data_IF_880264162222
#
_entry.id   IF_880264162222
#
_cell.length_a   1.000
_cell.length_b   1.000
_cell.length_c   1.000
_cell.angle_alpha   90.00
_cell.angle_beta   90.00
_cell.angle_gamma   90.00
#
_symmetry.space_group_name_H-M   'P 1'
#
loop_
_entity.id
_entity.type
_entity.pdbx_description
1 polymer ?
#
# COMPACT_ATOMS: atom_id res chain seq x y z
N UNK A 1 41.35 -4.12 -14.05
CA UNK A 1 42.32 -5.04 -14.56
C UNK A 1 41.43 -6.43 -13.94
N UNK A 2 41.71 -6.93 -15.21
CA UNK A 2 41.52 -8.89 -14.50
C UNK A 2 40.58 -9.68 -13.52
N UNK A 3 39.61 -10.64 -13.98
CA UNK A 3 39.69 -11.49 -14.48
C UNK A 3 38.80 -12.77 -14.23
N UNK A 4 37.97 -13.64 -15.09
CA UNK A 4 37.37 -14.54 -15.28
C UNK A 4 37.13 -15.58 -14.26
N UNK A 5 35.60 -16.20 -13.86
CA UNK A 5 35.59 -17.14 -13.51
C UNK A 5 33.70 -17.40 -14.18
N UNK A 6 34.20 -18.46 -15.16
CA UNK A 6 33.17 -19.63 -15.68
C UNK A 6 32.92 -20.85 -14.52
N UNK A 7 31.96 -21.12 -14.47
CA UNK A 7 31.48 -21.84 -13.47
C UNK A 7 30.51 -22.91 -14.13
N UNK A 8 31.13 -24.22 -14.09
CA UNK A 8 31.13 -25.42 -14.72
C UNK A 8 29.64 -26.24 -14.80
N UNK A 9 28.65 -26.52 -15.23
CA UNK A 9 27.74 -27.13 -14.53
C UNK A 9 27.42 -28.79 -15.74
N UNK A 10 27.60 -29.78 -14.86
CA UNK A 10 27.99 -30.87 -15.71
C UNK A 10 26.25 -32.18 -15.02
N UNK A 11 25.87 -32.39 -15.89
CA UNK A 11 25.26 -33.85 -15.71
C UNK A 11 23.44 -33.46 -14.88
N UNK A 12 22.69 -33.65 -16.10
CA UNK A 12 21.26 -34.95 -15.98
C UNK A 12 20.66 -35.78 -17.32
N UNK A 13 21.53 -36.66 -17.72
CA UNK A 13 20.91 -37.33 -19.06
C UNK A 13 19.55 -38.02 -18.91
N UNK A 14 19.19 -37.89 -19.91
CA UNK A 14 17.59 -38.99 -20.05
C UNK A 14 16.28 -38.78 -19.22
N UNK A 15 15.41 -38.17 -20.33
CA UNK A 15 14.39 -39.18 -20.55
C UNK A 15 13.67 -38.83 -22.34
N UNK A 16 13.97 -39.63 -22.93
CA UNK A 16 13.28 -40.00 -24.42
C UNK A 16 11.54 -39.21 -24.16
N UNK A 17 10.89 -38.64 -24.83
CA UNK A 17 9.36 -39.45 -25.61
C UNK A 17 9.57 -38.17 -26.77
N UNK A 18 9.23 -38.89 -27.76
CA UNK A 18 8.50 -38.50 -28.91
C UNK A 18 7.03 -38.82 -28.92
N UNK A 19 6.46 -37.64 -29.94
CA UNK A 19 4.86 -37.50 -30.08
C UNK A 19 4.91 -38.10 -31.64
N UNK A 20 4.77 -39.50 -31.58
CA UNK A 20 3.69 -39.89 -32.77
C UNK A 20 3.49 -39.33 -34.10
N UNK A 21 3.83 -39.75 -34.93
CA UNK A 21 3.08 -40.37 -36.14
C UNK A 21 3.32 -41.52 -36.88
N UNK A 22 2.20 -42.05 -36.52
CA UNK A 22 2.34 -43.53 -37.40
C UNK A 22 1.66 -43.65 -38.55
N UNK A 23 2.22 -44.73 -39.96
CA UNK A 23 0.98 -44.88 -40.61
C UNK A 23 0.69 -46.26 -39.93
N UNK A 24 -1.23 -46.33 -40.30
CA UNK A 24 -1.66 -47.69 -40.34
C UNK A 24 -1.30 -48.45 -41.49
N UNK A 25 -1.11 -49.65 -41.55
CA UNK A 25 -1.15 -50.63 -42.19
C UNK A 25 -0.84 -52.09 -41.94
N UNK A 26 -1.71 -52.84 -41.09
CA UNK A 26 -1.53 -53.69 -40.39
C UNK A 26 -1.41 -55.48 -40.81
N UNK A 27 -0.60 -55.89 -40.46
CA UNK A 27 -1.01 -57.48 -41.02
C UNK A 27 -0.94 -58.22 -39.87
N UNK A 28 -1.31 -59.30 -39.80
CA UNK A 28 -1.43 -60.80 -39.27
C UNK A 28 -3.10 -61.37 -39.75
N UNK A 29 -2.27 -62.46 -39.66
CA UNK A 29 -1.41 -63.70 -39.39
C UNK A 29 -1.73 -64.89 -40.30
N UNK A 30 -0.48 -65.96 -40.72
CA UNK A 30 -0.16 -67.04 -41.66
C UNK A 30 -1.70 -68.35 -41.63
N UNK A 31 -2.29 -68.48 -42.48
CA UNK A 31 -3.13 -70.19 -42.50
C UNK A 31 -3.72 -70.32 -43.82
N UNK A 32 -2.64 -71.22 -44.65
CA UNK A 32 -2.92 -72.27 -45.69
C UNK A 32 -3.70 -71.74 -47.07
N UNK A 33 -2.72 -72.85 -47.93
CA UNK A 33 -4.25 -73.12 -49.30
C UNK A 33 -3.65 -72.58 -50.64
N UNK A 34 -2.89 -73.94 -51.12
CA UNK A 34 -3.05 -73.34 -52.50
C UNK A 34 -4.11 -73.36 -53.52
N UNK A 35 -4.11 -72.67 -54.47
CA UNK A 35 -4.20 -73.37 -56.09
C UNK A 35 -4.09 -72.25 -57.26
N UNK A 36 -3.73 -72.33 -57.98
CA UNK A 36 -4.17 -71.90 -59.56
C UNK A 36 -5.00 -71.10 -60.00
N UNK A 37 -4.43 -69.91 -60.98
CA UNK A 37 -5.50 -69.85 -61.87
C UNK A 37 -5.39 -69.03 -63.02
N UNK A 38 -4.23 -68.04 -63.60
CA UNK A 38 -4.71 -66.97 -64.20
C UNK A 38 -6.33 -66.69 -64.82
N UNK A 39 -6.65 -65.51 -65.80
CA UNK A 39 -6.12 -64.57 -66.49
C UNK A 39 -6.62 -63.36 -66.49
N UNK A 40 -5.49 -62.27 -66.49
CA UNK A 40 -5.55 -60.73 -67.59
C UNK A 40 -7.30 -60.94 -67.39
N UNK A 41 -7.78 -59.53 -66.98
CA UNK A 41 -8.20 -58.50 -68.25
C UNK A 41 -7.79 -56.95 -67.48
N UNK A 42 -6.79 -56.44 -68.14
CA UNK A 42 -6.42 -54.81 -68.00
C UNK A 42 -7.61 -54.03 -68.46
N UNK A 43 -7.90 -52.65 -67.78
CA UNK A 43 -8.07 -51.37 -68.02
C UNK A 43 -7.50 -50.67 -66.86
N UNK A 44 -6.62 -49.58 -67.49
CA UNK A 44 -5.19 -49.21 -66.74
C UNK A 44 -5.94 -48.12 -65.67
N UNK A 45 -5.96 -48.18 -64.19
CA UNK A 45 -5.86 -46.92 -63.15
C UNK A 45 -4.76 -46.01 -63.42
N UNK A 46 -4.51 -45.43 -64.05
CA UNK A 46 -4.03 -43.64 -63.27
C UNK A 46 -3.66 -43.41 -62.07
N UNK A 47 -2.63 -44.51 -61.09
CA UNK A 47 -2.62 -43.60 -60.21
C UNK A 47 -1.44 -43.67 -59.96
N UNK A 48 -0.68 -42.14 -59.96
CA UNK A 48 0.53 -41.00 -59.72
C UNK A 48 0.58 -41.36 -58.63
N UNK A 49 0.95 -42.52 -58.07
CA UNK A 49 1.50 -41.87 -56.43
C UNK A 49 3.08 -41.03 -56.69
N UNK A 50 2.39 -40.37 -56.12
CA UNK A 50 3.88 -39.17 -55.78
C UNK A 50 5.00 -39.67 -55.12
N UNK A 51 6.05 -40.27 -55.57
CA UNK A 51 7.05 -40.46 -55.05
C UNK A 51 8.36 -39.19 -54.97
N UNK A 52 8.66 -38.95 -53.58
CA UNK A 52 9.77 -37.82 -53.79
C UNK A 52 10.98 -38.49 -54.37
N UNK A 53 11.64 -37.21 -54.98
CA UNK A 53 12.87 -37.55 -55.84
C UNK A 53 14.23 -37.78 -54.87
N UNK A 54 14.84 -38.76 -55.44
CA UNK A 54 16.18 -38.66 -55.00
C UNK A 54 16.79 -37.83 -54.87
N UNK A 55 18.69 -37.83 -54.03
CA UNK A 55 18.90 -36.42 -53.99
C UNK A 55 19.90 -36.12 -55.46
N UNK A 56 20.53 -37.31 -56.11
CA UNK A 56 20.94 -36.74 -57.44
C UNK A 56 19.66 -36.24 -58.62
N UNK A 57 19.12 -37.24 -58.10
CA UNK A 57 17.88 -36.71 -58.92
C UNK A 57 17.39 -35.13 -59.04
N UNK A 58 17.31 -34.74 -57.54
CA UNK A 58 16.79 -33.30 -57.00
C UNK A 58 17.84 -32.18 -57.86
N UNK A 59 19.23 -32.86 -57.41
CA UNK A 59 20.35 -31.78 -57.70
C UNK A 59 20.36 -31.35 -58.81
N UNK A 60 19.84 -32.57 -60.33
CA UNK A 60 20.28 -31.63 -61.42
C UNK A 60 19.26 -31.35 -61.93
N UNK A 61 17.73 -31.09 -61.25
CA UNK A 61 16.71 -29.93 -61.33
C UNK A 61 16.82 -28.94 -60.91
N UNK A 62 17.16 -29.26 -59.33
CA UNK A 62 17.40 -27.71 -59.00
C UNK A 62 18.71 -26.87 -58.84
N UNK A 63 19.84 -27.51 -60.01
CA UNK A 63 21.08 -26.57 -60.17
C UNK A 63 20.61 -26.18 -61.55
N UNK A 64 19.01 -25.66 -62.08
CA UNK A 64 19.26 -25.17 -63.59
C UNK A 64 19.19 -24.34 -63.11
N UNK A 65 19.42 -23.06 -64.44
CA UNK A 65 20.14 -21.56 -63.66
C UNK A 65 18.58 -20.94 -63.71
N UNK A 66 17.48 -21.11 -63.93
CA UNK A 66 16.03 -20.88 -63.13
C UNK A 66 15.82 -20.62 -62.09
N UNK A 67 15.78 -22.48 -61.38
CA UNK A 67 15.80 -22.36 -60.08
C UNK A 67 16.81 -22.15 -59.02
N UNK A 68 18.12 -21.71 -59.41
CA UNK A 68 19.02 -20.71 -58.84
C UNK A 68 18.61 -19.56 -58.44
N UNK A 69 18.36 -19.33 -59.47
CA UNK A 69 18.02 -17.53 -59.51
C UNK A 69 16.82 -17.36 -58.73
N UNK A 70 15.26 -18.18 -58.80
CA UNK A 70 14.34 -18.20 -58.28
C UNK A 70 14.93 -18.16 -56.58
N UNK A 71 15.55 -19.31 -56.46
CA UNK A 71 15.72 -19.74 -55.05
C UNK A 71 16.47 -18.16 -54.53
N UNK A 72 17.63 -17.48 -55.10
CA UNK A 72 18.41 -16.14 -54.95
C UNK A 72 17.07 -15.30 -54.03
N UNK A 73 16.19 -14.69 -55.54
CA UNK A 73 15.29 -14.02 -54.95
C UNK A 73 14.67 -14.08 -54.16
N UNK A 74 14.28 -15.69 -53.95
CA UNK A 74 13.17 -15.81 -52.60
C UNK A 74 14.19 -14.99 -51.15
N UNK A 75 15.11 -15.94 -51.00
CA UNK A 75 16.39 -15.59 -50.35
C UNK A 75 16.34 -14.17 -49.85
N UNK A 76 16.53 -13.24 -50.75
CA UNK A 76 16.88 -11.82 -50.63
C UNK A 76 15.12 -11.26 -50.08
N UNK A 77 14.14 -11.64 -50.91
CA UNK A 77 12.83 -11.15 -50.28
C UNK A 77 12.37 -11.21 -48.80
N UNK A 78 13.00 -12.78 -48.30
CA UNK A 78 12.87 -13.37 -46.98
C UNK A 78 13.79 -12.06 -46.29
N UNK A 79 15.09 -11.75 -46.57
CA UNK A 79 15.68 -11.09 -46.04
C UNK A 79 14.98 -9.76 -45.67
N UNK A 80 14.87 -9.26 -46.66
CA UNK A 80 13.88 -7.72 -46.96
C UNK A 80 12.88 -8.01 -46.10
N UNK A 81 11.79 -8.73 -45.88
CA UNK A 81 10.59 -8.80 -45.63
C UNK A 81 11.16 -9.29 -43.41
N UNK A 82 12.44 -9.70 -43.65
CA UNK A 82 13.12 -10.20 -42.02
C UNK A 82 13.47 -8.84 -41.27
N UNK A 83 13.86 -7.52 -42.19
CA UNK A 83 15.02 -6.99 -41.78
C UNK A 83 13.45 -5.83 -41.83
N UNK A 84 12.82 -5.88 -42.86
CA UNK A 84 11.64 -4.71 -42.69
C UNK A 84 10.51 -5.56 -41.54
N UNK A 85 10.16 -5.87 -40.57
CA UNK A 85 9.68 -6.71 -39.76
C UNK A 85 10.59 -6.06 -38.24
N UNK A 86 11.88 -6.51 -38.19
CA UNK A 86 13.15 -5.87 -37.31
C UNK A 86 12.78 -4.26 -37.31
N UNK A 87 12.88 -3.95 -38.26
CA UNK A 87 12.65 -1.79 -38.23
C UNK A 87 11.55 -1.86 -37.98
N UNK A 88 10.37 -2.35 -38.58
CA UNK A 88 8.80 -1.82 -37.97
C UNK A 88 8.71 -2.14 -36.70
N UNK A 89 9.41 -3.23 -35.83
CA UNK A 89 9.44 -3.65 -34.32
C UNK A 89 10.35 -2.44 -33.59
N UNK A 90 11.35 -1.85 -34.32
CA UNK A 90 12.17 -1.20 -33.22
C UNK A 90 11.02 0.12 -33.67
N UNK A 91 10.46 0.68 -34.76
CA UNK A 91 9.44 1.84 -34.86
C UNK A 91 8.45 1.86 -33.63
N UNK A 92 8.07 0.63 -33.87
CA UNK A 92 6.53 0.43 -32.60
C UNK A 92 7.64 1.13 -31.36
N UNK A 93 8.69 0.50 -30.86
CA UNK A 93 9.16 0.45 -29.76
C UNK A 93 9.45 2.16 -29.13
N UNK A 94 10.32 2.69 -30.39
CA UNK A 94 10.20 4.04 -30.12
C UNK A 94 9.31 5.16 -30.22
N UNK A 95 8.54 4.61 -31.38
CA UNK A 95 6.91 5.17 -31.13
C UNK A 95 5.96 5.62 -29.93
N UNK A 96 6.06 4.02 -29.44
CA UNK A 96 5.59 3.82 -27.67
C UNK A 96 5.95 4.50 -27.15
N UNK A 97 4.85 5.70 -26.04
CA UNK A 97 5.06 6.88 -25.07
C UNK A 97 6.02 5.79 -24.15
N UNK A 98 6.91 6.60 -23.24
CA UNK A 98 7.68 5.39 -22.09
C UNK A 98 6.20 6.23 -21.05
N UNK A 99 6.05 4.99 -20.25
CA UNK A 99 5.41 5.09 -19.19
C UNK A 99 5.91 6.37 -18.22
N UNK A 100 5.41 6.84 -17.19
CA UNK A 100 5.74 7.84 -16.36
C UNK A 100 6.24 6.58 -15.52
N UNK A 101 7.68 7.23 -14.81
CA UNK A 101 8.03 6.72 -13.98
C UNK A 101 7.35 6.61 -12.44
N UNK A 102 7.32 5.53 -12.05
CA UNK A 102 6.17 5.42 -10.94
C UNK A 102 7.32 6.16 -9.86
N UNK A 103 6.68 7.51 -9.44
CA UNK A 103 7.20 8.49 -8.30
C UNK A 103 7.89 7.49 -7.20
N UNK A 104 9.53 7.29 -6.29
CA UNK A 104 9.41 6.78 -5.52
C UNK A 104 8.89 7.48 -4.10
N UNK A 105 8.29 6.55 -3.44
CA UNK A 105 7.20 6.83 -2.55
C UNK A 105 7.80 6.47 -0.58
N UNK A 106 7.50 7.19 -0.13
CA UNK A 106 7.98 6.80 1.36
C UNK A 106 6.93 5.95 2.39
N UNK A 107 7.88 5.36 3.26
CA UNK A 107 6.53 3.83 3.78
C UNK A 107 5.33 4.50 4.13
N UNK A 108 5.84 5.50 4.51
CA UNK A 108 4.56 6.68 5.04
C UNK A 108 3.64 7.31 4.13
N UNK A 109 3.44 7.26 3.15
CA UNK A 109 2.96 7.27 1.79
C UNK A 109 1.99 6.35 1.31
N UNK A 110 2.65 4.68 1.91
CA UNK A 110 2.23 3.72 1.52
C UNK A 110 0.54 3.17 1.56
N UNK A 111 0.29 3.50 2.79
CA UNK A 111 -0.84 3.41 3.41
C UNK A 111 -1.41 4.62 5.29
N UNK A 112 -2.06 4.21 5.75
CA UNK A 112 -2.58 5.15 6.89
C UNK A 112 -1.44 4.39 8.35
N UNK A 113 -1.56 5.43 8.39
CA UNK A 113 -0.94 5.47 10.51
C UNK A 113 -2.05 5.44 11.16
N UNK A 114 -1.59 4.29 12.45
CA UNK A 114 -2.52 4.10 13.19
C UNK A 114 -2.20 4.90 14.85
N UNK A 115 -2.88 5.51 15.35
CA UNK A 115 -2.27 6.25 16.44
C UNK A 115 -2.87 5.79 17.40
N UNK A 116 -1.82 5.51 18.59
CA UNK A 116 -2.40 4.80 19.84
C UNK A 116 -1.60 5.46 20.83
N UNK A 117 -2.17 7.34 21.21
CA UNK A 117 -2.40 7.92 22.58
C UNK A 117 -2.03 7.39 23.53
N UNK A 118 -2.60 6.40 24.01
CA UNK A 118 -2.76 5.89 25.39
C UNK A 118 -2.55 4.42 25.35
N UNK A 119 -1.67 3.56 25.86
CA UNK A 119 -1.48 2.20 25.79
C UNK A 119 -2.23 1.76 26.42
N UNK A 120 -2.78 2.09 27.72
CA UNK A 120 -3.20 1.35 29.22
C UNK A 120 -4.71 1.49 28.16
N UNK A 121 -5.10 2.55 27.52
CA UNK A 121 -7.10 2.13 27.46
C UNK A 121 -6.91 1.51 26.02
N UNK A 122 -5.75 1.24 25.23
CA UNK A 122 -5.88 0.72 23.82
C UNK A 122 -5.64 -0.92 24.14
N UNK A 123 -4.54 -1.05 25.23
CA UNK A 123 -4.53 -2.89 25.60
C UNK A 123 -3.79 -3.39 27.07
N UNK A 124 -4.29 -2.33 28.06
CA UNK A 124 -3.22 -2.44 29.43
C UNK A 124 -1.44 -2.37 29.18
N UNK A 125 -1.54 -1.30 27.74
CA UNK A 125 0.18 -0.93 27.90
C UNK A 125 0.72 -2.13 26.64
N UNK A 126 2.39 -1.56 26.88
CA UNK A 126 3.08 -2.32 26.14
C UNK A 126 3.39 -3.45 25.18
N UNK A 127 3.13 -4.54 26.83
CA UNK A 127 2.93 -5.94 26.33
C UNK A 127 1.36 -6.37 26.23
N UNK A 128 0.61 -5.49 25.55
CA UNK A 128 -1.03 -6.08 25.17
C UNK A 128 -0.92 -5.19 23.98
N UNK A 129 -0.01 -4.25 23.35
CA UNK A 129 0.38 -3.37 22.06
C UNK A 129 0.76 -5.05 21.60
N UNK A 130 1.82 -5.33 21.65
CA UNK A 130 2.62 -6.58 21.27
C UNK A 130 1.49 -7.89 21.08
N UNK A 131 0.51 -8.19 21.52
CA UNK A 131 -0.11 -9.18 21.90
C UNK A 131 -1.29 -8.45 20.76
N UNK A 132 -1.59 -7.49 20.23
CA UNK A 132 -2.73 -7.00 19.51
C UNK A 132 -2.35 -6.77 18.38
N UNK A 133 -0.76 -6.63 18.13
CA UNK A 133 -0.39 -6.29 16.68
C UNK A 133 -0.49 -7.29 15.14
N UNK A 134 -0.77 -8.63 15.70
CA UNK A 134 -1.59 -9.48 14.59
C UNK A 134 -3.00 -9.10 14.06
N UNK A 135 -3.41 -8.40 15.23
CA UNK A 135 -4.88 -7.84 14.73
C UNK A 135 -4.88 -6.54 13.73
N UNK A 136 -3.92 -5.73 14.88
CA UNK A 136 -3.76 -4.38 13.44
C UNK A 136 -3.04 -4.53 12.24
N UNK A 137 -2.32 -5.33 11.88
CA UNK A 137 -1.70 -6.15 10.87
C UNK A 137 -3.04 -6.39 10.09
N UNK A 138 -3.87 -6.97 10.29
CA UNK A 138 -5.25 -7.43 9.67
C UNK A 138 -5.73 -6.21 9.24
N UNK A 139 -5.39 -4.72 9.72
CA UNK A 139 -6.07 -3.58 9.27
C UNK A 139 -5.57 -2.91 8.11
N UNK A 140 -4.16 -4.00 7.77
CA UNK A 140 -3.23 -3.55 6.79
C UNK A 140 -2.18 -1.96 7.02
N UNK A 141 -2.02 -1.29 8.11
CA UNK A 141 -2.02 -0.68 8.23
C UNK A 141 -0.37 -0.02 8.34
N UNK A 142 0.68 0.92 7.30
CA UNK A 142 1.67 0.85 7.03
C UNK A 142 2.95 1.47 8.47
N UNK A 143 2.05 2.36 9.71
CA UNK A 143 3.18 3.07 10.53
C UNK A 143 2.15 2.92 11.33
N UNK A 144 2.40 2.78 12.91
CA UNK A 144 2.15 2.77 14.10
C UNK A 144 2.40 4.25 14.59
N UNK A 145 1.76 4.71 15.19
CA UNK A 145 2.15 5.93 15.68
C UNK A 145 2.17 6.18 17.68
N UNK A 146 2.87 5.79 18.27
CA UNK A 146 2.19 5.58 20.10
C UNK A 146 2.95 6.45 20.49
N UNK A 147 1.83 6.73 21.41
CA UNK A 147 1.70 7.92 22.39
C UNK A 147 2.87 8.36 23.22
N UNK A 148 2.90 9.56 23.87
CA UNK A 148 4.38 9.58 24.64
C UNK A 148 4.33 8.60 26.13
N UNK A 149 5.83 7.71 25.95
CA UNK A 149 5.67 6.50 27.03
C UNK A 149 6.48 7.24 28.01
N UNK A 150 7.06 8.36 27.64
CA UNK A 150 7.73 9.29 28.89
C UNK A 150 7.06 9.82 30.38
N UNK A 151 7.89 9.91 31.19
CA UNK A 151 7.50 10.38 32.39
C UNK A 151 8.08 11.85 32.23
N UNK A 152 6.86 12.18 32.99
CA UNK A 152 6.11 14.25 33.17
C UNK A 152 5.48 14.61 34.04
N UNK A 153 5.56 15.30 34.92
CA UNK A 153 4.67 15.85 35.89
C UNK A 153 4.52 17.21 34.66
N UNK A 154 3.20 17.68 35.06
CA UNK A 154 2.40 18.50 34.27
C UNK A 154 2.89 20.00 34.72
N UNK A 155 3.65 20.30 33.77
CA UNK A 155 3.78 21.87 33.48
C UNK A 155 5.35 21.82 34.29
N UNK A 156 5.83 20.68 34.66
CA UNK A 156 7.40 20.68 35.33
C UNK A 156 8.25 20.24 34.72
N UNK A 157 9.24 21.08 33.90
CA UNK A 157 10.42 20.32 32.92
C UNK A 157 11.56 19.87 33.77
N UNK A 158 11.79 20.14 35.29
CA UNK A 158 12.70 19.80 36.15
C UNK A 158 12.36 17.79 35.85
N UNK A 159 11.08 17.53 36.01
CA UNK A 159 10.70 16.42 35.88
C UNK A 159 10.83 15.48 34.89
N UNK A 160 11.00 16.35 33.37
CA UNK A 160 11.06 15.82 32.00
C UNK A 160 12.55 14.99 31.45
N UNK A 161 11.73 13.30 32.14
CA UNK A 161 12.90 12.74 31.01
C UNK A 161 12.83 11.66 29.76
N UNK A 162 13.03 11.80 28.98
CA UNK A 162 12.50 11.49 27.30
C UNK A 162 13.13 10.22 27.38
N UNK A 163 13.82 9.63 28.18
CA UNK A 163 14.47 8.13 28.10
C UNK A 163 14.33 7.30 28.17
N UNK A 164 13.90 7.62 29.71
CA UNK A 164 12.73 6.44 30.71
C UNK A 164 11.68 6.20 29.88
N UNK A 165 10.58 4.98 30.07
CA UNK A 165 9.76 4.37 29.73
C UNK A 165 8.80 4.76 31.58
N UNK A 166 7.47 5.13 31.19
CA UNK A 166 6.82 5.15 32.40
C UNK A 166 6.14 4.10 32.88
N UNK A 167 6.54 3.38 34.06
CA UNK A 167 6.65 1.96 34.34
C UNK A 167 5.05 1.37 34.41
N UNK A 168 3.80 2.12 34.24
CA UNK A 168 2.64 1.87 33.65
C UNK A 168 2.20 2.15 32.80
N UNK A 169 2.87 2.22 31.93
CA UNK A 169 2.68 1.42 30.27
C UNK A 169 3.94 0.64 29.87
N UNK A 170 4.76 0.64 30.38
CA UNK A 170 5.64 -0.85 30.68
C UNK A 170 7.25 -0.30 30.31
N UNK A 171 8.04 -0.92 30.20
CA UNK A 171 9.38 -1.36 30.08
C UNK A 171 10.15 -1.20 28.58
N UNK A 172 11.52 -0.70 28.30
CA UNK A 172 12.22 -0.80 26.99
C UNK A 172 12.19 -2.17 26.62
N UNK A 173 12.28 -3.21 27.20
CA UNK A 173 12.50 -4.56 26.49
C UNK A 173 10.85 -4.73 25.52
N UNK A 174 10.16 -4.29 26.47
CA UNK A 174 8.69 -4.28 25.85
C UNK A 174 8.57 -3.41 24.97
N UNK A 175 8.70 -2.00 24.83
CA UNK A 175 8.50 -1.74 23.12
C UNK A 175 9.94 -2.39 22.15
N UNK A 176 11.19 -2.61 22.50
CA UNK A 176 11.55 -3.56 21.57
C UNK A 176 11.30 -4.99 20.81
N UNK A 177 10.61 -5.57 21.85
CA UNK A 177 9.67 -6.84 21.15
C UNK A 177 7.97 -6.07 20.65
N UNK A 178 7.64 -5.10 20.71
CA UNK A 178 6.99 -4.17 20.06
C UNK A 178 7.29 -3.69 18.69
N UNK A 179 8.57 -3.60 18.32
CA UNK A 179 9.38 -3.00 17.43
C UNK A 179 9.38 -4.19 16.90
N UNK A 180 10.19 -5.32 16.81
CA UNK A 180 10.48 -6.49 16.58
C UNK A 180 9.33 -7.25 16.04
N UNK A 181 8.18 -7.15 16.52
CA UNK A 181 7.00 -7.93 15.93
C UNK A 181 6.45 -7.15 14.97
N UNK A 182 6.59 -5.62 14.88
CA UNK A 182 5.81 -4.99 13.66
C UNK A 182 6.71 -4.25 12.63
N UNK A 183 8.05 -5.12 12.61
CA UNK A 183 9.20 -5.08 11.66
C UNK A 183 9.04 -5.72 10.85
N UNK A 184 8.87 -7.14 11.68
CA UNK A 184 8.64 -8.63 10.97
C UNK A 184 7.32 -8.65 10.02
N UNK A 185 6.29 -7.69 10.44
CA UNK A 185 5.12 -7.85 9.55
C UNK A 185 4.83 -6.13 8.86
N UNK A 186 6.08 -5.71 8.20
CA UNK A 186 6.18 -4.45 7.37
C UNK A 186 5.46 -3.33 7.95
N UNK A 187 5.15 -3.35 9.54
CA UNK A 187 4.95 -1.82 9.73
C UNK A 187 5.72 -1.27 10.94
N UNK A 188 6.17 -0.68 10.42
CA UNK A 188 7.04 1.25 11.32
C UNK A 188 6.67 1.38 11.79
N UNK A 189 7.32 1.76 12.99
CA UNK A 189 7.33 2.62 14.21
C UNK A 189 7.90 4.02 14.76
N UNK A 190 6.62 4.89 14.95
CA UNK A 190 6.97 6.28 15.00
C UNK A 190 6.59 6.65 16.51
N UNK A 191 7.44 7.24 17.30
CA UNK A 191 7.22 7.16 18.81
C UNK A 191 7.26 9.17 19.12
N UNK A 192 6.14 9.16 20.15
CA UNK A 192 5.90 10.87 20.16
C UNK A 192 6.50 10.74 21.13
N UNK A 193 7.58 12.15 21.15
CA UNK A 193 8.22 12.79 21.83
C UNK A 193 7.49 14.03 22.53
N UNK A 194 6.29 14.32 22.55
CA UNK A 194 6.05 15.52 22.90
C UNK A 194 6.23 15.93 24.53
N UNK A 195 7.16 16.62 24.81
CA UNK A 195 7.82 16.56 26.69
C UNK A 195 6.78 17.08 27.29
N UNK A 196 5.66 17.73 26.85
CA UNK A 196 4.67 18.14 28.01
C UNK A 196 3.54 17.68 27.66
N UNK A 197 3.20 16.96 27.39
CA UNK A 197 2.00 16.02 26.79
C UNK A 197 0.87 16.16 28.08
N UNK A 198 0.92 16.13 28.99
CA UNK A 198 0.08 16.47 30.39
C UNK A 198 -0.45 17.65 30.78
N UNK A 199 0.68 18.80 29.90
CA UNK A 199 0.32 20.05 30.35
C UNK A 199 -0.44 21.29 29.75
N UNK A 200 -0.69 22.14 29.88
CA UNK A 200 -0.86 23.35 28.50
C UNK A 200 -0.74 23.72 27.87
N UNK A 201 0.90 23.53 27.50
CA UNK A 201 1.60 23.81 26.74
C UNK A 201 2.44 22.64 26.02
N UNK A 202 2.61 22.16 25.31
CA UNK A 202 3.24 20.92 24.64
C UNK A 202 4.77 21.35 24.77
N UNK A 203 5.41 22.54 24.59
CA UNK A 203 6.77 22.81 24.59
C UNK A 203 7.19 23.76 25.85
N UNK A 204 6.12 23.65 27.21
CA UNK A 204 6.18 24.70 27.96
C UNK A 204 6.61 25.94 27.43
N UNK A 205 6.98 26.82 28.54
CA UNK A 205 7.05 28.13 28.17
C UNK A 205 8.26 28.69 27.05
N UNK A 206 8.16 29.63 26.60
CA UNK A 206 9.40 30.13 25.45
C UNK A 206 10.61 30.48 25.97
N UNK A 207 10.60 30.68 27.25
CA UNK A 207 11.97 30.90 27.90
C UNK A 207 12.71 29.48 28.22
N UNK A 208 12.08 28.47 28.04
CA UNK A 208 11.95 27.11 28.34
C UNK A 208 12.48 25.55 26.84
N UNK A 209 12.45 26.70 25.97
CA UNK A 209 11.92 25.94 24.63
C UNK A 209 13.34 25.20 24.00
N UNK A 210 14.77 26.08 24.46
CA UNK A 210 15.88 25.66 23.84
C UNK A 210 16.50 24.48 24.33
N UNK A 211 16.50 24.90 25.99
CA UNK A 211 16.57 23.21 26.95
C UNK A 211 15.78 22.21 26.97
N UNK A 212 14.82 22.34 26.45
CA UNK A 212 14.38 21.03 26.17
C UNK A 212 14.14 20.68 24.93
N UNK A 213 14.20 20.84 23.67
CA UNK A 213 14.91 20.63 22.86
C UNK A 213 15.93 19.88 22.89
N UNK A 214 17.02 20.68 23.51
CA UNK A 214 18.41 19.78 23.65
C UNK A 214 18.03 18.30 24.53
N UNK A 215 17.10 18.06 25.29
CA UNK A 215 16.54 17.32 25.46
C UNK A 215 16.07 16.14 24.66
N UNK A 216 14.82 16.27 23.61
CA UNK A 216 14.14 16.04 22.52
C UNK A 216 15.30 15.24 21.85
N UNK A 217 16.52 16.13 21.18
CA UNK A 217 17.12 15.58 20.32
C UNK A 217 17.66 14.62 21.17
N UNK A 218 18.41 14.73 21.90
CA UNK A 218 19.23 13.59 22.85
C UNK A 218 18.14 12.32 23.27
N UNK A 219 16.55 12.37 23.27
CA UNK A 219 16.11 11.44 23.21
C UNK A 219 15.42 10.97 21.96
N UNK A 220 15.60 11.70 21.00
CA UNK A 220 15.30 10.90 19.65
C UNK A 220 16.77 10.39 18.56
N UNK A 221 17.46 10.59 19.11
CA UNK A 221 19.02 9.92 18.99
C UNK A 221 19.16 8.62 19.68
N UNK A 222 18.72 8.52 20.83
CA UNK A 222 18.61 6.93 21.61
C UNK A 222 17.72 6.00 21.17
N UNK A 223 16.51 6.23 20.96
CA UNK A 223 15.25 5.84 20.47
C UNK A 223 14.70 5.26 19.05
N UNK A 224 16.30 6.34 18.40
CA UNK A 224 16.38 5.92 15.99
C UNK A 224 17.19 5.16 16.06
N UNK A 225 18.39 5.11 17.47
CA UNK A 225 19.12 3.90 18.01
C UNK A 225 18.74 2.64 18.21
N UNK A 226 17.91 2.66 18.77
CA UNK A 226 16.65 1.15 18.91
C UNK A 226 16.04 0.73 18.02
N UNK A 227 16.20 1.41 16.88
CA UNK A 227 15.33 0.79 15.79
C UNK A 227 13.89 1.53 15.61
N UNK A 228 13.55 2.28 16.20
CA UNK A 228 12.62 3.73 15.92
C UNK A 228 12.38 4.18 14.81
N UNK A 229 11.46 3.92 13.75
CA UNK A 229 11.00 4.50 12.42
C UNK A 229 11.00 6.02 12.63
N UNK A 230 10.73 6.35 13.26
CA UNK A 230 10.22 7.98 13.33
C UNK A 230 9.74 8.71 14.69
N UNK A 231 10.05 10.18 14.15
CA UNK A 231 9.58 10.53 15.85
C UNK A 231 8.33 11.97 15.53
N UNK A 232 7.46 11.71 16.34
CA UNK A 232 6.29 12.49 16.40
C UNK A 232 6.29 13.58 17.35
N UNK A 233 6.30 15.03 16.97
CA UNK A 233 5.93 16.01 17.91
C UNK A 233 4.54 16.70 17.37
N UNK A 234 4.35 17.23 18.81
CA UNK A 234 3.15 18.47 18.88
C UNK A 234 3.47 19.66 18.99
N UNK A 235 2.92 20.82 17.94
CA UNK A 235 3.31 21.71 18.17
C UNK A 235 4.21 22.22 18.07
N UNK A 236 4.32 21.74 15.86
CA UNK A 236 5.45 22.09 15.16
C UNK A 236 5.63 23.46 14.97
N UNK A 237 5.14 24.68 15.44
CA UNK A 237 5.09 25.55 15.24
C UNK A 237 5.93 26.30 16.13
N UNK A 238 5.64 26.14 17.20
CA UNK A 238 6.64 26.55 18.70
C UNK A 238 7.69 25.83 18.38
N UNK A 239 8.21 24.45 18.12
CA UNK A 239 9.22 23.47 17.50
C UNK A 239 10.27 24.03 16.92
N UNK A 240 9.88 24.80 15.73
CA UNK A 240 10.52 25.14 14.64
C UNK A 240 10.88 26.80 14.96
N UNK A 241 10.75 27.35 15.92
CA UNK A 241 11.39 28.17 16.54
C UNK A 241 12.51 28.48 17.03
N UNK A 242 13.13 27.32 18.17
CA UNK A 242 13.95 26.65 18.73
C UNK A 242 15.19 26.75 17.73
N UNK A 243 16.13 27.74 18.37
CA UNK A 243 17.70 27.41 17.44
C UNK A 243 18.45 25.93 17.01
N UNK A 244 18.01 24.90 17.92
CA UNK A 244 18.51 23.76 17.43
C UNK A 244 17.12 22.79 16.65
N UNK A 245 16.80 23.48 16.09
CA UNK A 245 15.67 22.89 14.90
C UNK A 245 16.41 21.77 13.97
N UNK A 246 17.55 22.83 13.34
CA UNK A 246 18.34 22.01 12.32
C UNK A 246 18.70 21.17 12.80
N UNK A 247 19.67 20.60 13.98
CA UNK A 247 20.25 19.94 14.89
C UNK A 247 19.31 18.29 14.79
N UNK A 248 17.90 18.77 15.58
CA UNK A 248 17.04 18.27 15.73
C UNK A 248 16.40 17.69 14.29
N UNK A 249 16.41 18.30 13.47
CA UNK A 249 15.92 17.14 11.88
C UNK A 249 17.21 17.02 11.84
N UNK A 250 18.31 16.86 11.35
CA UNK A 250 19.74 15.85 11.22
C UNK A 250 19.92 14.84 12.18
N UNK A 251 19.55 14.73 13.42
CA UNK A 251 19.53 13.60 14.28
C UNK A 251 18.34 12.64 14.22
N UNK A 252 17.09 13.09 13.52
CA UNK A 252 16.48 12.20 12.69
C UNK A 252 16.57 11.56 11.72
N UNK A 253 17.01 12.33 10.99
CA UNK A 253 17.23 12.31 9.18
C UNK A 253 18.39 10.94 9.27
N UNK A 254 19.43 11.64 10.22
CA UNK A 254 20.69 10.57 10.43
C UNK A 254 21.42 10.67 9.01
N UNK A 255 22.92 10.18 8.88
CA UNK A 255 23.78 9.63 7.65
C UNK A 255 22.98 8.63 7.54
N UNK A 256 22.15 8.57 7.24
CA UNK A 256 21.17 6.91 6.28
C UNK A 256 21.91 6.68 5.34
N UNK A 257 22.56 5.36 5.11
CA UNK A 257 23.25 5.09 3.69
C UNK A 257 21.82 4.44 2.38
N UNK A 258 21.91 4.21 1.57
CA UNK A 258 20.64 4.01 0.58
C UNK A 258 20.49 2.84 0.89
N UNK A 259 20.74 1.91 1.83
CA UNK A 259 20.34 0.33 2.10
C UNK A 259 19.59 0.73 3.44
N UNK A 260 19.52 1.69 4.45
CA UNK A 260 18.56 1.91 5.42
C UNK A 260 17.35 2.49 5.13
N UNK A 261 16.38 2.13 5.70
CA UNK A 261 14.86 2.00 5.84
C UNK A 261 14.29 3.77 6.22
N UNK A 262 14.15 4.64 5.51
CA UNK A 262 14.29 6.33 5.58
C UNK A 262 13.30 6.54 7.00
N UNK A 263 14.02 7.68 8.16
CA UNK A 263 13.13 7.90 8.51
C UNK A 263 12.02 9.01 8.82
N UNK A 264 11.29 8.89 9.50
CA UNK A 264 9.91 10.20 9.61
C UNK A 264 9.98 11.21 10.47
N UNK A 265 10.32 12.61 10.24
CA UNK A 265 10.27 13.46 11.46
C UNK A 265 8.34 13.76 11.05
N UNK A 266 7.25 13.58 11.69
CA UNK A 266 6.20 13.63 12.49
C UNK A 266 5.81 15.00 13.14
N UNK A 267 5.44 16.13 12.39
CA UNK A 267 4.81 17.49 12.98
C UNK A 267 3.26 17.24 13.06
N UNK A 268 2.85 17.93 13.99
CA UNK A 268 1.44 18.42 14.51
C UNK A 268 1.27 19.78 14.78
N UNK A 269 -0.12 20.34 14.08
CA UNK A 269 0.05 22.01 13.88
C UNK A 269 -1.52 21.70 14.66
N UNK A 270 -1.93 22.69 15.20
CA UNK A 270 -3.50 23.09 15.77
C UNK A 270 -3.36 24.71 15.10
N UNK A 271 -4.88 24.98 14.38
CA UNK A 271 -5.01 26.08 14.33
C UNK A 271 -4.77 27.05 13.26
N UNK A 272 -3.66 26.47 12.51
CA UNK A 272 -2.76 27.22 11.65
C UNK A 272 -3.40 27.00 10.29
N UNK A 273 -3.76 27.94 9.18
CA UNK A 273 -4.24 28.06 8.06
C UNK A 273 -3.41 26.85 7.02
N UNK A 274 -4.15 26.49 6.00
CA UNK A 274 -3.63 26.23 4.93
C UNK A 274 -2.24 26.85 4.18
N UNK A 275 -2.70 27.90 4.22
CA UNK A 275 -1.53 28.90 3.63
C UNK A 275 0.13 28.73 4.16
N UNK A 276 -0.34 28.92 5.56
CA UNK A 276 0.60 29.08 6.71
C UNK A 276 1.58 27.54 6.62
N UNK A 277 0.14 26.39 6.64
CA UNK A 277 0.95 25.36 6.41
C UNK A 277 1.66 24.56 5.72
N UNK A 278 1.52 25.52 4.20
CA UNK A 278 2.23 25.07 2.96
C UNK A 278 3.53 25.98 2.83
N UNK A 279 4.30 26.75 3.87
CA UNK A 279 5.08 27.62 4.21
C UNK A 279 5.35 26.86 5.03
N UNK A 280 5.00 26.25 6.11
CA UNK A 280 5.80 25.71 7.20
C UNK A 280 6.53 23.85 6.84
N UNK A 281 5.76 23.36 5.57
CA UNK A 281 6.19 22.57 5.03
C UNK A 281 7.52 22.69 4.33
N UNK A 282 7.32 23.37 3.41
CA UNK A 282 8.52 24.52 2.22
C UNK A 282 9.84 24.88 3.72
N UNK A 283 9.40 25.58 3.98
CA UNK A 283 10.60 26.13 5.33
C UNK A 283 11.37 25.13 6.24
N UNK A 284 10.85 23.99 6.66
CA UNK A 284 11.14 23.21 7.90
C UNK A 284 11.59 22.00 7.25
N UNK A 285 11.54 21.46 6.05
CA UNK A 285 11.63 20.06 5.40
C UNK A 285 11.36 18.75 5.96
N UNK A 286 10.26 19.16 7.42
CA UNK A 286 9.44 18.24 7.60
C UNK A 286 8.82 16.69 6.69
N UNK A 287 9.03 15.74 7.04
CA UNK A 287 8.67 14.77 6.20
C UNK A 287 7.10 14.51 6.34
N UNK A 288 6.42 14.67 7.55
CA UNK A 288 4.67 14.70 7.21
C UNK A 288 4.31 15.29 8.34
N UNK A 289 3.41 16.35 8.14
CA UNK A 289 2.55 17.26 8.91
C UNK A 289 1.36 16.86 9.03
N UNK A 290 0.44 16.47 10.25
CA UNK A 290 -0.68 16.60 10.43
C UNK A 290 -1.54 18.07 11.27
N UNK A 291 -2.68 18.00 10.56
CA UNK A 291 -3.01 19.45 10.72
C UNK A 291 -4.71 19.04 11.26
N UNK A 292 -5.07 20.06 12.05
CA UNK A 292 -6.77 20.06 12.40
C UNK A 292 -7.72 20.29 11.50
N UNK A 293 -7.34 21.05 10.45
CA UNK A 293 -8.11 21.76 9.35
C UNK A 293 -9.43 21.15 9.03
N UNK A 294 -9.35 19.72 8.61
CA UNK A 294 -10.86 19.07 8.19
C UNK A 294 -11.18 18.64 9.59
N UNK A 295 -11.23 18.90 10.81
CA UNK A 295 -11.64 19.24 12.47
C UNK A 295 -12.37 20.32 12.54
N UNK A 296 -11.65 21.64 11.85
CA UNK A 296 -12.98 22.73 11.96
C UNK A 296 -14.29 22.52 11.55
N UNK A 297 -14.60 23.20 12.74
CA UNK A 297 -16.33 23.44 12.08
C UNK A 297 -16.53 24.72 11.00
N UNK A 298 -15.59 24.67 10.20
CA UNK A 298 -15.45 25.01 9.10
C UNK A 298 -16.57 24.44 8.17
N UNK A 299 -17.51 25.39 7.14
CA UNK A 299 -18.08 24.60 6.02
C UNK A 299 -17.28 23.37 5.21
N UNK A 300 -18.09 22.54 4.82
CA UNK A 300 -17.56 21.64 3.56
C UNK A 300 -16.99 22.29 2.72
N UNK A 301 -17.18 23.11 1.81
CA UNK A 301 -16.47 24.35 1.21
C UNK A 301 -15.20 24.80 1.43
N UNK A 302 -14.92 25.15 2.52
CA UNK A 302 -13.70 25.51 2.91
C UNK A 302 -12.43 23.68 3.11
N UNK A 303 -13.35 22.70 3.64
CA UNK A 303 -12.62 22.01 3.77
C UNK A 303 -11.78 21.11 2.15
N UNK A 304 -12.79 21.32 1.37
CA UNK A 304 -12.21 21.26 -0.15
C UNK A 304 -11.22 22.55 -0.64
N UNK A 305 -11.29 23.41 -0.18
CA UNK A 305 -10.75 24.90 -0.29
C UNK A 305 -9.30 24.01 0.27
N UNK A 306 -9.00 24.13 1.37
CA UNK A 306 -7.89 23.19 2.21
C UNK A 306 -7.54 22.53 1.71
N UNK A 307 -7.85 21.06 0.96
CA UNK A 307 -7.23 19.93 0.58
C UNK A 307 -6.71 20.76 -0.86
N UNK A 308 -7.55 21.58 -1.97
CA UNK A 308 -6.83 21.51 -2.86
C UNK A 308 -5.43 22.68 -2.89
N UNK A 309 -5.66 23.42 -1.82
CA UNK A 309 -4.06 24.16 -1.67
C UNK A 309 -3.10 23.21 -1.22
N UNK A 310 -3.40 22.36 -0.50
CA UNK A 310 -2.43 21.39 -0.32
C UNK A 310 -1.44 20.07 -0.86
N UNK A 311 -2.90 20.01 -2.38
CA UNK A 311 -2.57 18.98 -3.05
C UNK A 311 -1.06 18.45 -3.86
N UNK A 312 -0.34 19.80 -4.02
CA UNK A 312 0.52 19.66 -4.78
C UNK A 312 1.79 19.26 -3.52
N UNK A 313 1.50 19.57 -2.18
CA UNK A 313 2.38 19.13 -0.98
C UNK A 313 1.78 17.49 -0.53
N UNK A 314 1.35 16.97 -1.07
CA UNK A 314 0.13 15.38 -1.21
C UNK A 314 1.04 14.54 -0.21
N UNK A 315 3.02 14.49 -0.67
CA UNK A 315 3.11 13.27 0.19
C UNK A 315 3.89 13.91 1.51
N UNK A 316 4.02 15.43 1.83
CA UNK A 316 4.12 15.64 3.38
C UNK A 316 3.11 16.12 3.92
N UNK A 317 1.88 15.88 3.53
CA UNK A 317 0.86 15.93 4.23
C UNK A 317 -0.31 14.63 4.94
N UNK A 318 -0.51 14.72 6.27
CA UNK A 318 -1.01 13.71 7.03
C UNK A 318 -2.36 14.43 6.99
N UNK A 319 -3.37 13.72 6.82
CA UNK A 319 -5.18 13.77 7.33
C UNK A 319 -5.92 12.92 8.43
N UNK A 320 -6.12 13.66 9.43
CA UNK A 320 -7.30 12.90 10.03
C UNK A 320 -8.26 13.71 10.83
N UNK A 321 -9.18 12.94 10.85
CA UNK A 321 -10.57 13.59 11.79
C UNK A 321 -10.23 13.57 13.24
N UNK A 322 -9.66 14.21 13.78
CA UNK A 322 -9.34 14.35 15.35
C UNK A 322 -8.33 14.00 15.90
N UNK A 323 -7.46 13.38 14.54
CA UNK A 323 -6.15 12.89 14.98
C UNK A 323 -4.97 13.80 15.30
N UNK A 324 -5.20 14.88 15.09
CA UNK A 324 -3.95 16.71 15.61
C UNK A 324 -4.37 16.18 17.05
N UNK A 325 -5.55 16.25 17.18
CA UNK A 325 -6.00 16.34 19.10
C UNK A 325 -6.13 14.95 19.62
N UNK A 326 -5.87 13.95 18.96
CA UNK A 326 -5.85 12.69 19.72
C UNK A 326 -7.11 12.39 19.94
N UNK A 327 -7.61 13.01 19.07
CA UNK A 327 -9.55 12.55 19.41
C UNK A 327 -10.04 11.32 18.40
N UNK A 328 -10.44 10.37 19.16
CA UNK A 328 -11.83 9.57 17.74
C UNK A 328 -12.97 10.12 17.19
N UNK A 329 -12.48 9.85 15.91
CA UNK A 329 -13.29 10.06 14.88
C UNK A 329 -14.76 10.26 15.00
N UNK A 330 -15.38 9.47 16.06
CA UNK A 330 -16.71 9.48 16.35
C UNK A 330 -17.30 10.43 17.23
N UNK A 331 -16.42 11.45 17.92
CA UNK A 331 -16.49 12.70 18.69
C UNK A 331 -16.93 13.60 17.78
N UNK A 332 -17.08 13.84 16.17
CA UNK A 332 -17.16 14.66 15.55
C UNK A 332 -18.29 13.86 14.29
N UNK A 333 -17.87 12.74 13.89
CA UNK A 333 -19.01 11.46 13.22
C UNK A 333 -19.54 10.88 14.30
N UNK A 334 -21.23 11.06 14.78
CA UNK A 334 -21.85 10.08 15.46
C UNK A 334 -22.41 8.78 15.28
N UNK A 335 -22.99 9.08 13.71
CA UNK A 335 -23.68 7.98 12.90
C UNK A 335 -22.57 7.06 12.73
N UNK A 336 -22.78 6.23 12.60
CA UNK A 336 -22.02 4.70 11.47
C UNK A 336 -22.24 4.98 10.35
N UNK A 337 -23.32 5.56 9.67
CA UNK A 337 -23.02 5.94 8.07
C UNK A 337 -21.97 7.44 8.04
N UNK A 338 -22.43 8.01 8.79
CA UNK A 338 -21.34 9.49 8.52
C UNK A 338 -19.87 8.73 8.83
N UNK A 339 -19.11 8.02 9.58
CA UNK A 339 -17.89 7.18 10.40
C UNK A 339 -17.60 6.65 8.65
N UNK A 340 -18.12 5.85 8.23
CA UNK A 340 -17.94 5.31 6.70
C UNK A 340 -17.69 6.06 6.06
N UNK A 341 -18.65 7.19 5.73
CA UNK A 341 -18.26 8.32 4.84
C UNK A 341 -16.82 9.05 4.86
N UNK A 342 -16.76 9.43 6.25
CA UNK A 342 -15.05 10.23 6.79
C UNK A 342 -13.86 8.69 6.61
N UNK A 343 -13.95 7.74 6.96
CA UNK A 343 -13.11 6.49 6.69
C UNK A 343 -13.22 6.73 4.96
N UNK A 344 -13.95 6.68 4.30
CA UNK A 344 -13.70 6.72 2.91
C UNK A 344 -13.04 7.46 2.42
N UNK A 345 -13.30 8.84 2.84
CA UNK A 345 -13.43 10.10 2.61
C UNK A 345 -11.33 10.01 3.25
N UNK A 346 -11.19 10.05 3.97
CA UNK A 346 -9.44 9.89 4.64
C UNK A 346 -8.64 8.97 3.50
N UNK A 347 -9.43 7.70 3.18
CA UNK A 347 -8.86 6.90 2.24
C UNK A 347 -8.06 7.01 1.04
N UNK A 348 -9.83 7.95 0.16
CA UNK A 348 -9.20 8.39 -1.00
C UNK A 348 -8.79 9.70 -1.01
N UNK A 349 -8.55 10.66 -0.40
CA UNK A 349 -7.69 11.46 -0.23
C UNK A 349 -6.10 11.60 -0.48
N UNK A 350 -5.29 12.50 -1.22
CA UNK A 350 -4.32 12.73 -1.41
C UNK A 350 -3.66 12.97 -0.56
N UNK A 351 -2.67 12.15 0.28
CA UNK A 351 -1.41 12.01 1.21
C UNK A 351 -1.97 11.09 2.29
N UNK A 352 -1.11 11.38 3.53
CA UNK A 352 -1.52 9.80 4.26
C UNK A 352 -2.70 9.95 5.03
N UNK A 353 -3.61 8.90 4.87
CA UNK A 353 -4.22 9.18 6.39
C UNK A 353 -3.64 9.00 7.74
N UNK A 354 -4.23 9.33 8.75
CA UNK A 354 -4.27 9.15 9.99
C UNK A 354 -5.55 9.16 10.74
N UNK A 355 -5.40 7.43 11.61
CA UNK A 355 -6.37 7.46 12.45
C UNK A 355 -6.80 7.23 13.80
N UNK A 356 -6.98 7.51 14.69
CA UNK A 356 -6.74 7.33 16.43
C UNK A 356 -7.09 5.43 16.01
N UNK A 357 -6.80 5.37 17.56
CA UNK A 357 -7.19 3.92 17.56
C UNK A 357 -8.67 3.86 18.22
N UNK A 358 -9.25 3.15 17.63
CA UNK A 358 -10.92 2.75 18.10
C UNK A 358 -11.66 3.46 16.69
N UNK A 359 -10.94 4.26 15.84
CA UNK A 359 -11.91 5.08 14.66
C UNK A 359 -12.21 3.48 13.96
N UNK A 360 -11.47 2.86 13.60
CA UNK A 360 -11.92 1.58 13.02
C UNK A 360 -13.19 0.99 13.05
N UNK A 361 -13.48 0.71 14.49
CA UNK A 361 -15.01 -0.01 15.00
C UNK A 361 -16.17 1.47 15.12
N UNK A 362 -15.27 2.59 14.73
CA UNK A 362 -16.31 3.80 15.54
C UNK A 362 -16.65 4.08 16.95
N UNK A 363 -15.40 3.68 17.75
CA UNK A 363 -15.23 4.20 19.01
C UNK A 363 -16.28 5.02 19.84
N UNK A 364 -16.95 5.23 20.48
CA UNK A 364 -17.06 6.77 21.10
C UNK A 364 -16.05 6.78 22.23
N UNK A 365 -16.15 7.88 22.36
CA UNK A 365 -15.32 8.47 24.02
C UNK A 365 -16.53 9.13 24.77
N UNK A 366 -16.33 8.52 25.85
CA UNK A 366 -17.48 9.06 27.14
C UNK A 366 -16.52 9.87 27.97
N UNK A 367 -17.03 11.48 27.47
CA UNK A 367 -16.10 12.45 28.08
C UNK A 367 -15.18 12.76 27.62
N UNK A 368 -13.81 13.53 28.70
CA UNK A 368 -12.85 13.69 27.87
C UNK A 368 -11.83 12.59 28.33
N UNK A 369 -12.07 11.18 28.47
CA UNK A 369 -11.00 10.13 28.85
C UNK A 369 -10.54 9.89 27.00
N UNK A 370 -9.41 8.90 27.52
CA UNK A 370 -9.10 7.83 26.54
C UNK A 370 -10.15 6.59 26.51
N UNK A 371 -11.30 6.51 25.46
CA UNK A 371 -12.02 5.00 25.86
C UNK A 371 -10.92 4.21 25.55
N UNK A 372 -11.28 2.83 26.62
CA UNK A 372 -11.28 1.85 26.35
C UNK A 372 -11.59 1.21 25.02
N UNK A 373 -10.36 0.12 24.20
CA UNK A 373 -10.46 -0.60 23.01
C UNK A 373 -10.83 -1.29 23.73
N UNK A 374 -11.95 -1.88 22.58
CA UNK A 374 -13.11 -3.45 22.47
C UNK A 374 -12.85 -3.97 21.34
N UNK A 375 -12.25 -5.22 22.49
CA UNK A 375 -11.67 -6.22 21.96
C UNK A 375 -12.50 -7.67 21.62
N UNK A 376 -12.09 -8.25 20.19
CA UNK A 376 -12.87 -9.79 20.39
C UNK A 376 -14.15 -9.41 20.08
N UNK A 377 -14.59 -8.35 18.65
CA UNK A 377 -15.83 -8.45 18.59
C UNK A 377 -16.33 -9.13 17.23
N UNK A 378 -15.25 -10.04 17.00
CA UNK A 378 -15.95 -11.06 15.81
C UNK A 378 -16.35 -12.55 16.48
N UNK A 379 -15.60 -12.38 17.77
CA UNK A 379 -16.08 -13.99 18.25
C UNK A 379 -17.85 -13.76 18.98
N UNK A 380 -18.14 -14.77 18.54
CA UNK A 380 -19.65 -15.04 18.97
C UNK A 380 -19.66 -15.17 20.26
N UNK A 381 -20.48 -14.75 21.23
CA UNK A 381 -21.03 -15.01 22.44
C UNK A 381 -21.38 -16.28 22.75
N UNK A 382 -20.70 -17.11 23.91
CA UNK A 382 -20.92 -18.31 24.13
C UNK A 382 -22.60 -18.59 24.28
N UNK A 383 -23.12 -19.73 23.77
CA UNK A 383 -24.21 -20.39 23.32
C UNK A 383 -24.94 -20.51 25.07
N UNK A 384 -26.10 -19.36 25.00
CA UNK A 384 -26.60 -19.62 26.23
C UNK A 384 -26.13 -18.76 27.34
N UNK A 385 -25.33 -17.58 26.83
CA UNK A 385 -25.13 -16.22 27.83
C UNK A 385 -26.48 -15.57 27.89
N UNK A 386 -26.90 -14.63 28.47
CA UNK A 386 -27.55 -13.60 28.56
C UNK A 386 -27.24 -12.60 27.73
N UNK A 387 -27.32 -12.70 26.55
CA UNK A 387 -26.91 -11.32 25.76
C UNK A 387 -27.90 -9.65 25.69
N UNK A 388 -27.56 -8.93 26.09
CA UNK A 388 -28.47 -7.77 26.07
C UNK A 388 -28.53 -7.51 24.63
N UNK A 389 -29.76 -7.61 23.98
CA UNK A 389 -30.11 -7.24 22.38
C UNK A 389 -29.23 -6.46 22.03
N UNK A 390 -29.62 -4.74 23.07
CA UNK A 390 -28.48 -3.81 22.36
C UNK A 390 -27.07 -3.73 22.35
N UNK A 391 -26.46 -4.51 23.01
CA UNK A 391 -25.35 -4.80 22.91
C UNK A 391 -24.82 -5.65 21.68
N UNK A 392 -25.62 -6.98 21.34
CA UNK A 392 -25.56 -7.39 19.96
C UNK A 392 -25.68 -6.55 18.96
N UNK A 393 -26.72 -5.44 19.19
CA UNK A 393 -26.98 -4.36 17.62
C UNK A 393 -25.61 -3.67 17.63
N UNK A 394 -25.15 -3.38 19.10
CA UNK A 394 -23.60 -2.50 18.75
C UNK A 394 -22.36 -3.39 18.16
N UNK A 395 -22.47 -4.22 18.72
CA UNK A 395 -21.39 -5.62 18.57
C UNK A 395 -21.27 -5.72 16.87
N UNK A 396 -22.51 -5.81 16.25
CA UNK A 396 -23.07 -6.10 15.04
C UNK A 396 -22.05 -5.24 14.08
N UNK A 397 -22.44 -3.43 14.59
CA UNK A 397 -22.37 -2.34 14.12
C UNK A 397 -20.80 -2.40 13.43
N UNK A 398 -20.15 -2.55 15.15
CA UNK A 398 -18.48 -2.61 15.20
C UNK A 398 -17.84 -3.72 13.89
N UNK A 399 -18.42 -4.77 13.82
CA UNK A 399 -18.08 -5.85 12.92
C UNK A 399 -18.15 -5.34 11.31
N UNK A 400 -19.48 -4.61 11.47
CA UNK A 400 -19.59 -3.63 9.68
C UNK A 400 -18.57 -2.62 9.62
N UNK A 401 -18.38 -1.82 10.26
CA UNK A 401 -17.32 -0.71 10.30
C UNK A 401 -16.26 -1.20 10.37
N UNK A 402 -15.44 -2.00 10.96
CA UNK A 402 -14.02 -2.51 10.96
C UNK A 402 -13.92 -3.29 9.73
N UNK A 403 -15.00 -4.17 9.24
CA UNK A 403 -14.86 -4.74 7.87
C UNK A 403 -14.82 -3.75 6.61
N UNK A 404 -15.25 -2.66 6.71
CA UNK A 404 -15.57 -1.62 5.89
C UNK A 404 -14.04 -0.59 5.87
N UNK A 405 -13.78 -0.25 6.82
CA UNK A 405 -12.30 -0.04 7.27
C UNK A 405 -11.43 -0.56 6.66
N UNK A 406 -11.38 -1.94 6.53
CA UNK A 406 -10.31 -3.21 6.56
C UNK A 406 -10.60 -3.03 5.12
N UNK A 407 -11.75 -3.30 4.35
CA UNK A 407 -11.68 -3.12 3.18
C UNK A 407 -10.80 -1.35 1.80
N UNK A 408 -11.73 -0.39 2.86
CA UNK A 408 -10.59 0.77 1.88
C UNK A 408 -8.86 0.85 2.13
N UNK A 409 -8.71 0.25 3.41
CA UNK A 409 -7.49 0.16 3.91
C UNK A 409 -6.33 -1.20 2.72
N UNK A 410 -7.18 -1.91 2.26
CA UNK A 410 -6.40 -2.99 1.18
C UNK A 410 -6.56 -2.36 0.08
N UNK A 411 -7.68 -1.45 -0.47
CA UNK A 411 -7.76 -0.71 -1.87
C UNK A 411 -6.79 0.25 -1.73
N UNK A 412 -6.17 0.93 -0.75
CA UNK A 412 -5.39 2.27 -0.40
C UNK A 412 -4.13 1.50 -0.68
N UNK A 413 -3.92 0.16 0.23
CA UNK A 413 -2.65 -0.30 -0.19
C UNK A 413 -1.87 -1.16 -1.63
N UNK A 414 -3.03 -1.27 -2.30
CA UNK A 414 -2.92 -2.05 -3.47
C UNK A 414 -3.05 -0.89 -4.96
N UNK A 415 -4.11 0.29 -4.85
CA UNK A 415 -4.28 1.27 -5.67
C UNK A 415 -3.64 2.06 -6.14
N UNK A 416 -2.55 2.23 -6.87
CA UNK A 416 -1.41 3.03 -7.24
C UNK A 416 -2.17 4.57 -7.77
N UNK A 417 -3.17 4.82 -8.24
CA UNK A 417 -4.03 6.20 -8.53
C UNK A 417 -4.78 6.45 -7.85
N UNK A 418 -5.20 6.14 -6.63
CA UNK A 418 -5.36 6.81 -5.54
C UNK A 418 -4.12 7.65 -4.62
N UNK A 419 -3.10 7.58 -5.57
CA UNK A 419 -2.06 8.50 -5.71
C UNK A 419 -1.66 9.74 -6.45
N UNK A 420 -2.49 9.85 -6.97
CA UNK A 420 -2.67 11.02 -8.15
C UNK A 420 -3.40 11.43 -8.42
N UNK A 421 -3.10 12.61 -8.85
CA UNK A 421 -4.37 13.97 -9.15
C UNK A 421 -4.36 13.87 -10.72
N UNK A 422 -5.55 13.96 -11.21
CA UNK A 422 -6.03 14.49 -12.93
C UNK A 422 -6.53 13.13 -13.26
N UNK A 423 -7.95 13.53 -13.11
CA UNK A 423 -9.01 12.61 -14.58
C UNK A 423 -9.73 13.01 -14.83
N UNK A 424 -10.19 13.37 -16.24
CA UNK A 424 -11.52 13.34 -16.91
C UNK A 424 -12.25 12.36 -16.54
N UNK A 425 -13.53 12.23 -16.29
CA UNK A 425 -14.53 11.65 -15.75
C UNK A 425 -14.87 10.64 -17.27
N UNK A 426 -15.53 9.28 -17.14
CA UNK A 426 -15.12 8.74 -18.14
C UNK A 426 -17.75 8.35 -18.01
N UNK A 427 -17.76 8.27 -19.16
CA UNK A 427 -19.15 7.98 -19.83
C UNK A 427 -19.74 6.99 -18.12
N UNK A 428 -18.80 5.51 -18.42
CA UNK A 428 -19.23 4.69 -17.25
C UNK A 428 -17.43 4.55 -16.36
N UNK A 429 -18.15 3.71 -14.96
CA UNK A 429 -17.42 3.24 -14.44
C UNK A 429 -17.56 2.26 -13.39
N UNK A 430 -16.86 1.37 -12.98
CA UNK A 430 -17.01 -0.19 -12.09
C UNK A 430 -16.83 0.45 -10.76
N UNK A 431 -18.19 0.19 -9.68
CA UNK A 431 -18.12 -0.41 -8.72
C UNK A 431 -17.70 -0.90 -7.67
N UNK A 432 -16.35 -0.20 -6.98
CA UNK A 432 -15.37 -1.06 -6.46
C UNK A 432 -15.85 -1.39 -4.73
N UNK A 433 -16.06 0.03 -4.10
CA UNK A 433 -16.81 -0.10 -2.69
C UNK A 433 -18.46 0.73 -2.74
N UNK A 434 -19.57 0.35 -2.20
CA UNK A 434 -20.60 1.01 -1.96
C UNK A 434 -21.17 1.00 -0.24
N UNK A 435 -21.36 2.05 -0.03
CA UNK A 435 -22.19 2.03 1.20
C UNK A 435 -24.03 1.59 1.11
N UNK A 436 -23.86 1.57 -0.08
CA UNK A 436 -25.49 1.19 -0.56
C UNK A 436 -25.26 0.06 -0.58
N UNK A 437 -25.96 -1.32 -0.11
CA UNK A 437 -26.29 -2.57 -0.99
C UNK A 437 -27.10 -3.12 -2.06
N UNK A 438 -27.66 -1.89 -2.78
CA UNK A 438 -28.01 -2.26 -3.96
C UNK A 438 -27.15 -1.85 -4.89
N UNK A 439 -25.86 -1.58 -4.55
CA UNK A 439 -24.73 -0.98 -5.78
C UNK A 439 -23.84 -2.39 -5.27
N UNK A 440 -23.97 -3.34 -6.58
CA UNK A 440 -23.47 -4.53 -6.62
C UNK A 440 -21.67 -4.22 -7.02
N UNK A 441 -21.15 -4.76 -6.22
CA UNK A 441 -19.44 -4.86 -6.31
C UNK A 441 -18.86 -5.48 -7.72
N UNK A 442 -18.29 -4.49 -8.36
CA UNK A 442 -18.04 -5.33 -9.89
C UNK A 442 -18.68 -4.70 -11.17
N UNK A 443 -19.85 -4.03 -10.24
CA UNK A 443 -20.68 -3.88 -11.72
C UNK A 443 -20.54 -2.16 -11.72
N UNK A 444 -20.81 -1.97 -13.56
CA UNK A 444 -20.59 -1.00 -14.52
C UNK A 444 -21.87 0.02 -14.30
N UNK A 445 -21.56 0.99 -13.59
CA UNK A 445 -22.26 2.08 -13.52
C UNK A 445 -22.31 3.14 -14.71
N UNK A 446 -23.53 3.90 -14.94
CA UNK A 446 -23.32 5.21 -15.98
C UNK A 446 -23.30 6.45 -14.93
N UNK A 447 -22.57 7.51 -15.08
CA UNK A 447 -22.22 8.54 -14.36
C UNK A 447 -23.32 9.70 -14.87
N UNK A 448 -24.68 9.68 -15.93
CA UNK A 448 -25.14 10.56 -16.37
C UNK A 448 -25.85 10.20 -15.45
N UNK A 449 -26.96 8.99 -15.09
CA UNK A 449 -28.26 8.83 -14.27
C UNK A 449 -27.55 8.13 -13.18
N UNK A 450 -26.47 8.87 -12.44
CA UNK A 450 -26.20 8.28 -10.91
C UNK A 450 -26.68 8.91 -10.13
N UNK A 451 -27.32 8.50 -8.97
CA UNK A 451 -28.40 9.46 -7.83
C UNK A 451 -27.74 8.62 -6.56
N UNK A 452 -27.41 9.37 -5.59
CA UNK A 452 -27.10 8.70 -4.30
C UNK A 452 -27.95 9.71 -3.29
N UNK A 453 -28.03 8.67 -2.57
CA UNK A 453 -29.24 9.15 -0.96
C UNK A 453 -28.43 9.88 -0.22
N UNK A 454 -29.23 10.26 0.75
CA UNK A 454 -27.93 10.97 2.16
C UNK A 454 -27.69 10.16 3.06
N UNK A 455 -25.91 10.20 3.38
CA UNK A 455 -25.28 9.34 4.01
C UNK A 455 -24.73 7.90 2.80
N UNK A 456 -24.99 7.98 1.90
CA UNK A 456 -24.30 7.03 0.62
C UNK A 456 -22.95 7.90 0.09
N UNK A 457 -22.27 6.79 0.24
CA UNK A 457 -20.90 6.92 -0.80
C UNK A 457 -20.50 6.07 -1.36
N UNK A 458 -19.92 6.00 -2.56
CA UNK A 458 -19.20 4.99 -3.80
C UNK A 458 -17.92 5.22 -3.95
N UNK A 459 -16.96 3.97 -4.38
CA UNK A 459 -15.43 4.36 -4.79
C UNK A 459 -15.70 3.68 -6.03
N UNK A 460 -15.38 4.29 -7.46
CA UNK A 460 -15.43 4.07 -8.37
C UNK A 460 -14.07 3.98 -9.04
N UNK A 461 -13.93 2.81 -9.86
CA UNK A 461 -12.45 2.77 -11.05
C UNK A 461 -13.02 2.19 -12.05
N UNK A 462 -12.14 3.25 -12.88
CA UNK A 462 -12.43 3.21 -14.26
C UNK A 462 -10.77 3.20 -15.28
N UNK A 463 -10.89 2.69 -16.78
CA UNK A 463 -9.20 2.48 -17.26
C UNK A 463 -8.35 3.59 -17.75
#
# INVERSE_FOLDING_TARGET
MTKDAEIDMKEVELREMDPEKQPMTGDGPPAGGEKNGTVKVKVPDNEVTFTGLSKEELMKVAGTPGWVRIRWALLILFWLGWVGMLAGAIVIIVQAPRCKPIPEMNWWNEGPLYQISDSEAFADGLAGVEARLDEINKLKVKGLVLGPLHTIQRDMPATLNLKEIDPTKGNEPALLAVLEKAHKKGISVVLDLTPNYLGNAPWFSPSQLDDVMEKVNDAAEYWLGLGVDGIKVSDFTSATNSVDWSKFQAAVKGNLTEETKKRVLMGVVKNVSDVELSELVNRTSVDLVLSDLLSRRNGGVQRIMDMNTLSSQQRSVAWGLGAAHEDQLSKRATNPALIRLYQLLLFTMPGTPVFTYGDEIGLQAIGSESPKMVWDIEKEPVEGAAVNDTAEVQRKEYVAVRKWFRSLSELRVKERSLLHEGLELPETATVKLATDEALVVDSTVTLDKFVLAPGQAVLLQFP
#
